data_IF_344445769738
#
_entry.id   IF_344445769738
#
_cell.length_a   1.000
_cell.length_b   1.000
_cell.length_c   1.000
_cell.angle_alpha   90.00
_cell.angle_beta   90.00
_cell.angle_gamma   90.00
#
_symmetry.space_group_name_H-M   'P 1'
#
loop_
_entity.id
_entity.type
_entity.pdbx_description
1 polymer ?
#
# COMPACT_ATOMS: atom_id res chain seq x y z
N UNK A 1 4.56 32.54 0.09
CA UNK A 1 4.54 31.27 -0.56
C UNK A 1 5.45 30.52 -0.59
N UNK A 2 4.63 28.66 -0.62
CA UNK A 2 5.71 27.62 -0.07
C UNK A 2 6.33 27.68 -1.61
N UNK A 3 7.61 27.16 -0.98
CA UNK A 3 8.75 26.60 -2.52
C UNK A 3 7.57 25.13 -3.01
N UNK A 4 8.56 24.76 -4.12
CA UNK A 4 7.87 23.34 -4.79
C UNK A 4 8.46 22.53 -3.49
N UNK A 5 10.14 22.89 -3.23
CA UNK A 5 10.81 21.51 -2.40
C UNK A 5 9.98 21.39 -1.10
N UNK A 6 9.08 22.72 -0.79
CA UNK A 6 8.34 23.16 0.61
C UNK A 6 7.25 22.15 0.37
N UNK A 7 6.57 21.41 -0.96
CA UNK A 7 5.41 21.60 -0.99
C UNK A 7 5.32 19.50 -1.45
N UNK A 8 6.27 19.20 -2.25
CA UNK A 8 6.84 18.16 -2.56
C UNK A 8 6.49 17.00 -1.79
N UNK A 9 5.76 16.33 -1.58
CA UNK A 9 6.01 14.74 -0.94
C UNK A 9 5.40 15.01 0.34
N UNK A 10 5.18 16.10 1.29
CA UNK A 10 4.66 16.16 2.11
C UNK A 10 3.67 15.30 2.87
N UNK A 11 2.98 14.80 1.80
CA UNK A 11 1.65 13.49 2.08
C UNK A 11 2.40 12.56 2.25
N UNK A 12 3.36 12.35 1.84
CA UNK A 12 4.21 10.96 1.76
C UNK A 12 5.08 10.44 2.97
N UNK A 13 4.66 9.37 3.32
CA UNK A 13 5.29 8.78 4.75
C UNK A 13 7.19 8.47 4.46
N UNK A 14 7.96 8.93 4.27
CA UNK A 14 8.61 8.77 3.41
C UNK A 14 9.97 7.81 4.43
N UNK A 15 11.03 7.32 3.88
CA UNK A 15 12.06 6.33 4.73
C UNK A 15 12.92 7.42 5.49
N UNK A 16 12.89 8.52 5.31
CA UNK A 16 12.94 9.82 6.36
C UNK A 16 12.29 9.95 8.00
N UNK A 17 10.66 10.17 7.48
CA UNK A 17 9.93 9.95 8.66
C UNK A 17 10.35 8.56 9.21
N UNK A 18 10.37 7.90 8.55
CA UNK A 18 10.54 6.17 9.06
C UNK A 18 11.73 6.44 10.05
N UNK A 19 12.55 6.82 9.46
CA UNK A 19 13.55 6.73 10.07
C UNK A 19 13.74 7.76 11.40
N UNK A 20 13.34 8.61 11.12
CA UNK A 20 13.05 9.80 12.38
C UNK A 20 12.62 9.33 13.56
N UNK A 21 11.64 8.59 12.95
CA UNK A 21 9.80 7.96 14.46
C UNK A 21 10.63 6.69 14.82
N UNK A 22 11.29 5.68 14.25
CA UNK A 22 11.57 4.03 14.49
C UNK A 22 12.87 4.31 15.51
N UNK A 23 13.59 3.18 16.36
CA UNK A 23 14.83 2.65 16.92
C UNK A 23 15.53 2.16 15.70
N UNK A 24 16.53 2.86 15.56
CA UNK A 24 17.80 2.29 14.54
C UNK A 24 17.89 0.99 14.04
N UNK A 25 17.46 0.17 15.20
CA UNK A 25 17.80 -1.30 15.01
C UNK A 25 16.65 -1.85 14.25
N UNK A 26 15.03 -1.10 14.74
CA UNK A 26 13.85 -1.01 13.93
C UNK A 26 14.13 -1.18 12.45
N UNK A 27 14.62 0.42 11.99
CA UNK A 27 14.67 0.83 10.77
C UNK A 27 16.06 -0.31 9.92
N UNK A 28 17.11 -0.64 10.69
CA UNK A 28 17.66 -1.37 9.81
C UNK A 28 16.96 -3.23 9.86
N UNK A 29 16.20 -3.22 10.71
CA UNK A 29 15.63 -4.28 10.39
C UNK A 29 14.44 -4.61 9.01
N UNK A 30 13.61 -3.11 9.17
CA UNK A 30 12.85 -3.09 8.27
C UNK A 30 13.55 -2.83 6.95
N UNK A 31 14.54 -2.44 6.65
CA UNK A 31 15.37 -2.21 5.23
C UNK A 31 16.19 -3.52 4.84
N UNK A 32 16.31 -4.38 6.11
CA UNK A 32 16.54 -6.04 5.24
C UNK A 32 15.37 -6.78 4.95
N UNK A 33 14.21 -6.41 5.74
CA UNK A 33 13.10 -6.90 5.32
C UNK A 33 12.42 -6.61 3.57
N UNK A 34 12.76 -5.31 3.28
CA UNK A 34 12.52 -4.61 1.92
C UNK A 34 13.64 -5.01 0.95
N UNK A 35 14.95 -5.40 1.26
CA UNK A 35 15.33 -6.57 0.24
C UNK A 35 15.10 -7.98 -0.09
N UNK A 36 14.25 -8.68 0.81
CA UNK A 36 13.80 -9.80 0.91
C UNK A 36 14.91 -10.78 1.75
N UNK A 37 15.50 -10.05 2.52
CA UNK A 37 16.87 -10.19 3.10
C UNK A 37 16.16 -11.18 5.07
N UNK A 38 14.84 -10.59 5.41
CA UNK A 38 14.53 -10.92 6.48
C UNK A 38 13.01 -10.85 6.45
N UNK A 39 12.34 -11.66 7.36
CA UNK A 39 10.87 -11.45 7.31
C UNK A 39 10.11 -10.26 8.75
N UNK A 40 8.83 -9.71 8.13
CA UNK A 40 8.57 -8.76 9.35
C UNK A 40 8.23 -9.44 10.45
N UNK A 41 9.05 -8.95 11.18
CA UNK A 41 8.43 -9.10 12.47
C UNK A 41 7.49 -8.90 13.06
N UNK A 42 6.40 -9.36 14.12
CA UNK A 42 5.23 -8.47 14.44
C UNK A 42 5.75 -7.59 15.42
N UNK A 43 6.55 -7.77 16.35
CA UNK A 43 7.49 -6.84 17.15
C UNK A 43 7.75 -5.52 16.31
N UNK A 44 8.45 -5.86 15.38
CA UNK A 44 8.73 -4.70 14.45
C UNK A 44 7.75 -4.29 13.46
N UNK A 45 6.83 -4.58 13.19
CA UNK A 45 5.34 -3.97 12.45
C UNK A 45 4.85 -3.38 13.69
N UNK A 46 4.49 -3.65 14.68
CA UNK A 46 3.74 -3.18 15.61
C UNK A 46 4.73 -1.11 16.34
N UNK A 47 5.91 -1.66 16.14
CA UNK A 47 6.68 0.00 16.32
C UNK A 47 6.30 0.69 15.25
N UNK A 48 6.43 -0.05 13.68
CA UNK A 48 6.07 0.78 12.77
C UNK A 48 4.66 1.32 12.67
N UNK A 49 3.82 0.13 12.68
CA UNK A 49 2.56 0.83 12.73
C UNK A 49 2.30 2.10 13.66
N UNK A 50 2.97 2.30 15.14
CA UNK A 50 2.49 3.09 15.70
C UNK A 50 3.26 4.63 15.33
N UNK A 51 4.35 4.13 14.44
CA UNK A 51 5.03 5.55 13.92
C UNK A 51 4.26 6.27 12.77
N UNK A 52 3.68 5.15 12.18
CA UNK A 52 2.90 5.75 10.87
C UNK A 52 1.51 6.39 11.51
N UNK A 53 0.97 5.95 12.53
CA UNK A 53 -0.53 6.27 13.13
C UNK A 53 -0.27 7.43 13.30
N UNK A 54 1.03 7.37 14.28
CA UNK A 54 0.68 9.22 15.02
C UNK A 54 1.37 10.30 13.76
N UNK A 55 2.52 9.98 13.10
CA UNK A 55 2.66 10.63 11.38
C UNK A 55 1.41 10.73 10.59
N UNK A 56 0.31 9.68 10.34
CA UNK A 56 -1.17 10.33 9.72
C UNK A 56 -1.88 11.33 10.67
N UNK A 57 -1.96 11.21 11.86
CA UNK A 57 -2.53 11.63 13.20
C UNK A 57 -2.24 13.35 12.78
N UNK A 58 -1.38 13.43 12.98
CA UNK A 58 -0.30 14.89 13.38
C UNK A 58 -0.55 15.34 11.90
N UNK A 59 -0.64 14.79 10.81
CA UNK A 59 -0.95 15.38 9.43
C UNK A 59 -2.25 15.59 9.04
N UNK A 60 -3.19 15.43 10.23
CA UNK A 60 -4.68 15.53 10.05
C UNK A 60 -5.57 14.61 10.17
N UNK A 61 -5.04 13.07 9.57
CA UNK A 61 -5.85 12.12 9.39
C UNK A 61 -6.50 11.58 10.12
N UNK A 62 -8.26 10.90 10.08
CA UNK A 62 -8.98 10.61 11.10
C UNK A 62 -9.06 8.53 10.94
N UNK A 63 -8.88 8.49 9.55
CA UNK A 63 -8.93 7.34 8.86
C UNK A 63 -7.35 6.68 8.31
N UNK A 64 -7.34 5.81 8.08
CA UNK A 64 -6.59 4.63 6.98
C UNK A 64 -7.59 3.62 6.07
N UNK A 65 -6.93 3.36 5.09
CA UNK A 65 -7.05 2.66 4.10
C UNK A 65 -6.38 1.48 3.77
N UNK A 66 -7.07 0.09 3.56
CA UNK A 66 -5.89 -0.56 2.52
C UNK A 66 -6.17 -0.41 1.31
N UNK A 67 -5.36 0.44 0.04
CA UNK A 67 -5.43 0.63 -1.03
C UNK A 67 -4.82 -0.52 -2.20
N UNK A 68 -5.69 -0.60 -3.15
CA UNK A 68 -5.33 -1.95 -3.72
C UNK A 68 -6.01 -1.60 -5.24
N UNK A 69 -5.61 -2.10 -6.03
CA UNK A 69 -6.36 -2.18 -7.53
C UNK A 69 -6.58 -3.75 -8.02
N UNK A 70 -7.78 -4.18 -7.73
CA UNK A 70 -8.29 -5.48 -8.12
C UNK A 70 -8.64 -5.66 -9.22
N UNK A 71 -8.47 -6.81 -10.25
CA UNK A 71 -9.31 -7.23 -11.27
C UNK A 71 -10.29 -6.99 -11.79
N UNK A 72 -11.18 -5.70 -11.02
CA UNK A 72 -12.35 -4.91 -11.62
C UNK A 72 -11.65 -3.52 -12.28
N UNK A 73 -10.67 -3.23 -12.53
CA UNK A 73 -10.14 -1.89 -13.17
C UNK A 73 -10.15 -0.77 -11.86
N UNK A 74 -11.11 -1.09 -11.46
CA UNK A 74 -10.93 0.21 -9.77
C UNK A 74 -10.53 -0.51 -8.93
N UNK A 75 -10.04 1.20 -8.22
CA UNK A 75 -9.32 1.03 -7.20
C UNK A 75 -10.50 0.51 -5.91
N UNK A 76 -9.65 -0.44 -5.03
CA UNK A 76 -10.53 -0.57 -3.81
C UNK A 76 -10.12 0.15 -2.50
N UNK A 77 -11.10 0.34 -1.85
CA UNK A 77 -10.95 1.29 -0.65
C UNK A 77 -11.51 0.93 0.26
N UNK A 78 -11.42 0.76 1.52
CA UNK A 78 -11.87 0.71 2.68
C UNK A 78 -11.26 1.45 3.92
N UNK A 79 -12.57 2.36 4.47
CA UNK A 79 -11.98 3.06 5.19
C UNK A 79 -12.52 2.60 6.83
N UNK A 80 -11.46 2.84 7.60
CA UNK A 80 -11.27 2.33 9.28
C UNK A 80 -10.95 3.45 10.10
N UNK A 81 -11.29 3.63 11.04
CA UNK A 81 -11.19 5.21 11.69
C UNK A 81 -10.02 4.75 12.30
N UNK A 82 -8.88 5.65 12.78
CA UNK A 82 -7.89 5.47 14.21
C UNK A 82 -8.65 5.40 15.32
N UNK A 83 -9.49 5.89 15.53
CA UNK A 83 -10.40 5.72 17.08
C UNK A 83 -11.29 4.77 17.29
N UNK A 84 -10.88 3.76 18.32
CA UNK A 84 -11.52 3.19 19.16
C UNK A 84 -11.97 3.27 20.57
N UNK A 85 -13.43 2.61 20.50
CA UNK A 85 -13.49 2.96 22.45
C UNK A 85 -14.34 1.61 23.07
N UNK A 86 -13.36 2.27 23.78
CA UNK A 86 -12.94 0.66 25.43
C UNK A 86 -14.67 0.56 25.97
N UNK A 87 -14.66 -0.10 26.65
CA UNK A 87 -15.41 -0.95 26.97
C UNK A 87 -16.21 -0.05 28.74
N UNK A 88 -14.72 0.83 28.94
CA UNK A 88 -14.90 1.26 29.89
C UNK A 88 -15.32 3.21 29.45
N UNK A 89 -15.71 3.14 27.93
CA UNK A 89 -16.12 4.47 27.53
C UNK A 89 -14.72 5.45 27.17
N UNK A 90 -13.93 5.37 27.20
CA UNK A 90 -12.70 5.73 26.86
C UNK A 90 -12.27 5.64 25.34
N UNK A 91 -11.92 6.58 24.70
CA UNK A 91 -11.68 7.16 23.15
C UNK A 91 -10.16 6.82 23.04
N UNK A 92 -9.29 5.75 22.46
CA UNK A 92 -8.18 6.04 22.31
C UNK A 92 -8.09 5.61 20.50
N UNK A 93 -7.05 5.97 19.98
CA UNK A 93 -6.42 6.09 18.89
C UNK A 93 -5.36 4.75 18.89
N UNK A 94 -6.05 3.50 18.00
CA UNK A 94 -5.69 2.48 17.85
C UNK A 94 -5.02 1.71 16.27
N UNK A 95 -4.02 1.53 15.92
CA UNK A 95 -3.71 1.22 14.67
C UNK A 95 -2.20 -0.07 14.93
N UNK A 96 -2.49 -1.01 14.70
CA UNK A 96 -1.56 -2.14 14.82
C UNK A 96 -0.51 -2.77 13.70
N UNK A 97 0.51 -3.32 14.44
CA UNK A 97 1.16 -4.28 13.05
C UNK A 97 0.50 -5.67 12.58
N UNK A 98 -0.68 -5.77 12.79
CA UNK A 98 -1.43 -6.94 12.81
C UNK A 98 -2.87 -6.04 11.45
N UNK A 99 -2.72 -4.94 11.77
CA UNK A 99 -3.71 -4.53 10.48
C UNK A 99 -2.97 -3.74 9.88
N UNK A 100 -1.50 -3.19 10.31
CA UNK A 100 -0.78 -2.77 9.13
C UNK A 100 -0.09 -4.10 8.23
N UNK A 101 0.05 -5.49 8.64
CA UNK A 101 0.55 -6.59 7.72
C UNK A 101 -0.35 -6.74 6.74
N UNK A 102 -1.96 -6.79 7.35
CA UNK A 102 -2.56 -8.04 6.58
C UNK A 102 -4.03 -7.14 6.95
N UNK A 103 -4.67 -6.79 6.42
CA UNK A 103 -6.67 -6.88 5.98
C UNK A 103 -7.20 -8.18 5.85
N UNK A 104 -8.26 -8.35 6.10
CA UNK A 104 -9.47 -8.91 5.75
C UNK A 104 -10.53 -8.50 4.80
N UNK A 105 -10.67 -8.50 3.81
CA UNK A 105 -11.62 -7.93 2.95
C UNK A 105 -12.93 -9.47 2.49
N UNK A 106 -13.94 -8.55 2.84
CA UNK A 106 -14.79 -9.38 2.17
C UNK A 106 -14.54 -9.61 0.73
N UNK A 107 -14.74 -10.81 0.16
CA UNK A 107 -14.35 -10.39 -1.39
C UNK A 107 -15.65 -11.83 -2.23
N UNK A 108 -16.37 -11.82 -1.37
CA UNK A 108 -18.24 -11.97 -2.04
C UNK A 108 -18.50 -11.26 -3.26
N UNK A 109 -17.72 -9.85 -3.65
CA UNK A 109 -18.23 -9.04 -4.78
C UNK A 109 -17.34 -9.42 -5.96
N UNK A 110 -16.33 -9.88 -6.05
CA UNK A 110 -15.66 -10.19 -6.90
C UNK A 110 -15.38 -11.15 -7.64
N UNK A 111 -14.81 -11.22 -8.94
CA UNK A 111 -15.24 -11.98 -9.60
C UNK A 111 -14.46 -13.55 -9.30
N UNK A 112 -14.97 -14.48 -9.36
CA UNK A 112 -14.89 -15.77 -8.93
C UNK A 112 -14.87 -17.00 -9.47
N UNK A 113 -15.62 -16.91 -11.30
CA UNK A 113 -15.92 -17.85 -11.79
C UNK A 113 -16.83 -19.06 -11.50
N UNK A 114 -17.70 -18.81 -10.23
CA UNK A 114 -19.03 -19.61 -9.98
C UNK A 114 -18.26 -20.86 -9.21
N UNK A 115 -17.15 -21.27 -9.06
CA UNK A 115 -16.68 -21.91 -8.26
C UNK A 115 -16.49 -22.26 -6.63
N UNK A 116 -17.04 -21.43 -5.68
CA UNK A 116 -16.81 -21.66 -4.77
C UNK A 116 -17.77 -21.16 -3.62
N UNK A 117 -17.66 -21.77 -2.40
CA UNK A 117 -19.12 -21.80 -1.40
C UNK A 117 -18.19 -19.79 -0.71
N UNK A 118 -19.33 -19.43 -0.21
CA UNK A 118 -18.94 -17.96 0.34
C UNK A 118 -17.96 -18.23 1.27
N UNK A 119 -17.58 -19.38 2.00
CA UNK A 119 -16.75 -19.06 3.16
C UNK A 119 -15.04 -18.76 2.55
N UNK A 120 -14.98 -19.69 1.17
CA UNK A 120 -13.38 -19.53 0.63
C UNK A 120 -13.72 -18.47 -0.49
N UNK A 121 -14.49 -17.46 -0.09
CA UNK A 121 -14.57 -16.26 -1.03
C UNK A 121 -13.80 -14.66 0.25
N UNK A 122 -13.08 -15.24 1.08
CA UNK A 122 -12.24 -14.89 1.89
C UNK A 122 -11.03 -14.17 0.86
N UNK A 123 -10.73 -12.65 0.71
CA UNK A 123 -9.33 -12.18 0.13
C UNK A 123 -8.70 -11.34 1.32
N UNK A 124 -7.43 -11.65 0.91
CA UNK A 124 -6.22 -11.11 2.26
C UNK A 124 -5.71 -9.51 1.30
N UNK A 125 -5.41 -8.69 2.43
CA UNK A 125 -4.54 -7.83 1.88
C UNK A 125 -3.10 -7.76 2.50
N UNK A 126 -2.06 -7.44 1.91
CA UNK A 126 -0.49 -7.77 2.40
C UNK A 126 -0.72 -6.32 2.06
N UNK A 127 0.51 -5.34 3.09
CA UNK A 127 1.10 -4.55 3.02
C UNK A 127 2.68 -4.28 2.08
N UNK A 128 2.31 -3.46 0.72
CA UNK A 128 3.62 -3.34 0.21
C UNK A 128 4.55 -2.56 0.55
N UNK A 129 5.57 -3.12 1.12
CA UNK A 129 6.86 -2.37 1.52
C UNK A 129 7.22 -1.82 0.65
N UNK A 130 7.44 -1.44 -0.68
CA UNK A 130 8.46 -0.96 -1.45
C UNK A 130 7.15 0.05 -1.91
N UNK A 131 5.90 0.16 -1.63
CA UNK A 131 5.56 1.62 -2.04
C UNK A 131 5.18 2.49 -0.79
N UNK A 132 5.25 3.57 -0.64
CA UNK A 132 5.17 4.47 -0.11
C UNK A 132 3.92 4.68 0.59
N UNK A 133 3.80 5.00 1.98
CA UNK A 133 2.10 5.35 2.47
C UNK A 133 1.78 6.73 2.10
N UNK A 134 0.94 7.28 1.48
CA UNK A 134 0.51 8.49 1.62
C UNK A 134 -0.82 9.21 1.88
N UNK A 135 -1.25 10.32 2.43
CA UNK A 135 -2.14 10.68 3.05
C UNK A 135 -3.00 11.89 1.62
N UNK A 136 -4.25 11.06 1.85
CA UNK A 136 -5.30 11.97 0.49
C UNK A 136 -6.23 12.36 1.29
N UNK A 137 -6.95 13.30 0.81
CA UNK A 137 -8.58 13.80 1.67
C UNK A 137 -8.29 15.25 1.46
N UNK A 138 -9.48 16.26 2.40
CA UNK A 138 -9.30 17.51 2.84
C UNK A 138 -9.68 17.58 3.80
N UNK A 139 -9.29 18.41 5.05
CA UNK A 139 -9.53 18.82 6.30
C UNK A 139 -9.80 17.62 6.95
N UNK A 140 -11.21 17.26 7.64
CA UNK A 140 -11.34 16.26 9.02
C UNK A 140 -11.49 15.08 7.91
N UNK A 141 -11.55 14.80 6.51
CA UNK A 141 -11.86 13.21 5.44
C UNK A 141 -10.57 13.17 5.46
N UNK A 142 -9.44 13.10 5.72
CA UNK A 142 -8.01 12.52 5.32
C UNK A 142 -8.10 11.66 5.71
N UNK A 143 -7.17 10.73 5.09
CA UNK A 143 -7.25 9.50 5.47
C UNK A 143 -5.59 9.18 4.90
N UNK A 144 -5.00 7.64 5.48
CA UNK A 144 -3.85 7.53 5.25
C UNK A 144 -4.23 6.14 4.32
N UNK A 145 -3.49 5.93 3.53
CA UNK A 145 -3.55 5.40 2.11
C UNK A 145 -2.60 4.07 2.87
N UNK A 146 -2.70 2.85 2.36
CA UNK A 146 -1.53 2.02 2.72
C UNK A 146 -1.62 1.14 1.27
N UNK A 147 -0.73 1.12 0.65
CA UNK A 147 -0.30 0.44 -0.30
C UNK A 147 -0.35 -0.87 -0.10
N UNK A 148 -1.09 -2.21 -0.82
CA UNK A 148 -1.24 -3.14 -0.37
C UNK A 148 -1.41 -4.13 -1.83
N UNK A 149 -1.07 -5.17 -1.93
CA UNK A 149 -1.60 -6.42 -2.64
C UNK A 149 -3.03 -7.36 -2.01
N UNK A 150 -3.55 -7.70 -3.06
CA UNK A 150 -4.50 -8.39 -2.74
C UNK A 150 -4.01 -9.95 -3.35
N UNK A 151 -4.90 -11.00 -2.20
CA UNK A 151 -4.76 -12.10 -2.62
C UNK A 151 -5.84 -13.04 -1.96
N UNK A 152 -6.14 -14.14 -3.01
CA UNK A 152 -7.75 -15.42 -2.63
C UNK A 152 -6.99 -15.79 -1.48
N UNK A 153 -7.73 -16.79 -0.70
CA UNK A 153 -7.77 -17.70 0.09
C UNK A 153 -7.04 -18.57 -0.01
N UNK A 154 -6.63 -19.17 -1.40
CA UNK A 154 -5.42 -20.24 -1.80
C UNK A 154 -4.46 -19.80 -2.46
N UNK A 155 -4.24 -18.31 -2.70
CA UNK A 155 -3.05 -17.77 -2.68
C UNK A 155 -2.77 -16.96 -4.55
N UNK A 156 -3.96 -17.19 -4.99
CA UNK A 156 -4.26 -16.35 -6.33
C UNK A 156 -4.55 -14.92 -6.38
N UNK A 157 -3.54 -14.34 -7.24
CA UNK A 157 -3.57 -12.71 -7.32
C UNK A 157 -5.02 -12.47 -7.45
N UNK A 158 -5.47 -11.81 -6.76
CA UNK A 158 -6.74 -10.58 -7.34
C UNK A 158 -6.41 -9.32 -7.67
N UNK A 159 -5.41 -9.38 -7.81
CA UNK A 159 -5.10 -7.79 -8.38
C UNK A 159 -4.02 -7.66 -9.18
N UNK A 160 -3.65 -6.55 -9.76
CA UNK A 160 -2.94 -6.48 -10.71
C UNK A 160 -1.32 -6.11 -9.93
N UNK A 161 -1.49 -5.61 -8.84
CA UNK A 161 0.15 -5.43 -8.12
C UNK A 161 0.87 -7.15 -8.23
N UNK A 162 -0.07 -7.89 -7.41
CA UNK A 162 0.98 -9.40 -7.38
C UNK A 162 1.81 -9.73 -9.00
N UNK A 163 0.64 -9.79 -10.24
CA UNK A 163 1.45 -9.96 -11.04
C UNK A 163 2.37 -8.95 -11.24
N UNK A 164 2.49 -7.94 -11.56
CA UNK A 164 3.42 -6.83 -11.90
C UNK A 164 4.48 -7.25 -10.54
N UNK A 165 4.63 -7.12 -9.66
CA UNK A 165 6.18 -7.56 -8.62
C UNK A 165 6.64 -9.08 -8.85
N UNK A 166 5.74 -9.89 -9.51
CA UNK A 166 6.56 -11.19 -9.84
C UNK A 166 6.91 -11.21 -11.27
N UNK A 167 6.46 -10.50 -12.19
CA UNK A 167 7.13 -9.86 -13.45
C UNK A 167 7.77 -9.19 -13.28
N UNK A 168 8.19 -8.25 -12.92
CA UNK A 168 9.35 -7.46 -12.48
C UNK A 168 10.53 -8.20 -11.80
N UNK A 169 10.07 -9.12 -10.80
CA UNK A 169 11.30 -10.51 -10.60
C UNK A 169 11.83 -10.98 -11.29
N UNK A 170 11.35 -11.90 -12.10
CA UNK A 170 11.42 -12.56 -13.47
C UNK A 170 12.36 -12.14 -14.36
N UNK A 171 12.27 -10.85 -14.95
CA UNK A 171 12.99 -10.08 -15.38
C UNK A 171 13.90 -9.58 -14.96
N UNK A 172 14.40 -9.15 -13.64
CA UNK A 172 15.16 -8.80 -12.54
C UNK A 172 16.22 -10.39 -12.84
N UNK A 173 15.70 -11.36 -12.94
CA UNK A 173 16.58 -12.53 -12.64
C UNK A 173 16.82 -13.06 -14.02
N UNK A 174 16.51 -12.77 -15.20
CA UNK A 174 16.96 -12.83 -16.48
C UNK A 174 17.93 -12.01 -16.91
N UNK A 175 17.62 -10.58 -17.12
CA UNK A 175 18.78 -9.36 -16.54
C UNK A 175 20.18 -9.69 -15.72
N UNK A 176 20.01 -10.02 -14.77
CA UNK A 176 21.55 -10.60 -14.09
C UNK A 176 21.76 -11.96 -14.66
N UNK A 177 21.62 -12.60 -14.92
CA UNK A 177 21.62 -13.88 -15.77
C UNK A 177 22.91 -13.24 -17.18
N UNK A 178 22.39 -12.32 -18.03
CA UNK A 178 22.76 -11.40 -19.28
C UNK A 178 23.79 -10.96 -18.70
N UNK A 179 23.87 -10.31 -17.71
CA UNK A 179 25.06 -9.24 -17.36
C UNK A 179 26.30 -10.24 -17.31
N UNK A 180 26.04 -11.09 -16.21
CA UNK A 180 27.09 -12.18 -15.82
C UNK A 180 27.41 -12.75 -17.58
N UNK A 181 26.83 -13.23 -18.16
CA UNK A 181 27.30 -13.62 -19.46
C UNK A 181 28.42 -12.21 -20.27
N UNK A 182 27.85 -11.65 -19.83
CA UNK A 182 28.43 -10.23 -20.56
C UNK A 182 29.73 -10.06 -19.54
N UNK A 183 30.38 -10.62 -18.73
CA UNK A 183 30.98 -10.22 -17.95
C UNK A 183 31.20 -9.47 -16.94
N UNK A 184 30.00 -9.21 -16.17
CA UNK A 184 29.69 -8.35 -14.48
C UNK A 184 29.34 -9.09 -13.95
N UNK A 185 30.22 -9.58 -13.01
CA UNK A 185 30.07 -10.36 -12.05
C UNK A 185 29.55 -9.66 -10.66
N UNK A 186 29.91 -8.05 -10.33
CA UNK A 186 29.31 -7.52 -9.47
C UNK A 186 28.23 -6.86 -9.26
N UNK A 187 27.26 -6.46 -10.06
CA UNK A 187 25.62 -6.47 -10.04
C UNK A 187 25.11 -7.22 -9.30
N UNK A 188 24.27 -6.78 -8.48
CA UNK A 188 23.42 -7.85 -7.77
C UNK A 188 22.08 -7.54 -7.83
N UNK A 189 21.45 -6.41 -8.72
CA UNK A 189 20.06 -6.07 -8.71
C UNK A 189 20.03 -4.79 -10.04
N UNK A 190 18.94 -4.98 -10.54
CA UNK A 190 18.61 -4.61 -11.66
C UNK A 190 17.29 -3.54 -11.23
N UNK A 191 17.06 -2.48 -11.58
CA UNK A 191 15.54 -1.72 -11.14
C UNK A 191 15.00 -1.95 -12.77
N UNK A 192 13.60 -1.68 -12.49
CA UNK A 192 12.72 -1.24 -13.46
C UNK A 192 11.99 -0.19 -13.61
N UNK A 193 12.64 0.51 -14.17
CA UNK A 193 11.52 1.80 -14.37
C UNK A 193 10.81 2.25 -15.43
N UNK A 194 9.55 2.79 -15.45
CA UNK A 194 8.69 3.28 -16.23
C UNK A 194 8.25 4.69 -16.31
N UNK A 195 8.33 4.98 -17.33
CA UNK A 195 7.85 6.21 -16.94
C UNK A 195 6.16 6.34 -18.01
N UNK A 196 4.91 6.73 -17.16
CA UNK A 196 4.12 6.91 -17.73
C UNK A 196 3.68 8.03 -18.57
N UNK A 197 3.00 8.22 -19.60
CA UNK A 197 2.27 9.25 -20.37
C UNK A 197 0.63 8.85 -20.31
N UNK A 198 0.20 9.95 -19.74
CA UNK A 198 -1.25 10.04 -19.27
C UNK A 198 -2.06 10.76 -20.42
N UNK A 199 -3.27 10.22 -21.37
CA UNK A 199 -3.89 11.58 -22.29
C UNK A 199 -5.64 11.01 -21.32
N UNK A 200 -6.27 11.98 -21.08
CA UNK A 200 -7.27 12.66 -20.93
C UNK A 200 -8.42 13.81 -21.92
N UNK A 201 -9.47 13.21 -21.91
CA UNK A 201 -10.42 14.53 -22.46
C UNK A 201 -10.92 15.16 -20.92
N UNK A 202 -11.02 16.27 -21.34
CA UNK A 202 -12.43 17.47 -20.70
C UNK A 202 -13.48 17.75 -20.74
N UNK A 203 -14.69 17.42 -20.21
CA UNK A 203 -15.90 17.80 -20.68
C UNK A 203 -16.62 18.33 -19.82
N UNK A 204 -17.34 19.39 -20.15
CA UNK A 204 -17.88 20.50 -19.13
C UNK A 204 -19.04 19.09 -18.03
N UNK A 205 -18.71 19.34 -16.99
CA UNK A 205 -20.09 18.60 -15.98
C UNK A 205 -21.34 18.62 -16.86
N UNK A 206 -22.03 19.74 -17.40
CA UNK A 206 -23.10 19.94 -17.72
C UNK A 206 -23.95 19.24 -18.64
N UNK A 207 -22.54 18.53 -19.99
CA UNK A 207 -23.02 17.78 -20.98
C UNK A 207 -22.93 16.42 -20.93
N UNK A 208 -22.57 16.08 -19.62
CA UNK A 208 -22.28 15.04 -19.15
C UNK A 208 -23.83 14.12 -18.82
N UNK A 209 -24.59 15.35 -17.89
CA UNK A 209 -26.06 14.72 -17.19
C UNK A 209 -27.05 14.53 -17.77
N UNK A 210 -27.09 14.95 -19.80
CA UNK A 210 -28.24 15.04 -20.24
C UNK A 210 -28.74 13.20 -20.65
N UNK A 211 -28.61 12.46 -20.07
CA UNK A 211 -29.16 10.93 -20.29
C UNK A 211 -30.07 10.55 -18.84
N UNK A 212 -30.93 11.23 -18.71
CA UNK A 212 -32.40 11.36 -17.56
C UNK A 212 -33.22 12.26 -17.53
N UNK A 213 -34.12 11.91 -19.10
CA UNK A 213 -35.75 12.58 -19.47
C UNK A 213 -36.60 11.21 -19.75
#
# INVERSE_FOLDING_TARGET
>A
MKTMLEVFGVHCFSEKELKSRVPKDVFKSFKKVQSGKEELSITTANVIANAIKLWAIENGATHFTHWFQPLTELTAEKHEAFLSVHSDGTAITEFTGKELIKGESDTSSFPNGGLRSTFEARGYTAWDIGSPMFLKGEGLSKSLYIPTAFIGYSGEALDKKVPLLRSITSIRKEALRIQKILGDLDTQHVDVTLGVEQEYFLVEKNFLTCEKI
#
